data_IF_458040344899
#
_entry.id   IF_458040344899
#
_cell.length_a   1.000
_cell.length_b   1.000
_cell.length_c   1.000
_cell.angle_alpha   90.00
_cell.angle_beta   90.00
_cell.angle_gamma   90.00
#
_symmetry.space_group_name_H-M   'P 1'
#
loop_
_entity.id
_entity.type
_entity.pdbx_description
1 polymer ?
#
# COMPACT_ATOMS: atom_id res chain seq x y z
N UNK A 1 25.35 27.63 6.38
CA UNK A 1 24.05 28.34 5.92
C UNK A 1 23.53 27.16 5.56
N UNK A 2 22.25 27.05 6.47
CA UNK A 2 21.70 25.42 6.17
C UNK A 2 20.82 25.24 4.94
N UNK A 3 20.85 24.82 4.16
CA UNK A 3 19.80 24.33 3.43
C UNK A 3 18.64 23.69 3.98
N UNK A 4 17.87 24.57 4.75
CA UNK A 4 16.38 24.02 5.10
C UNK A 4 15.50 23.61 3.86
N UNK A 5 15.45 22.61 3.72
CA UNK A 5 14.75 21.38 2.31
C UNK A 5 13.19 21.64 2.50
N UNK A 6 12.49 22.31 1.51
CA UNK A 6 10.91 22.45 1.38
C UNK A 6 10.31 21.33 2.06
N UNK A 7 10.68 19.89 2.39
CA UNK A 7 9.87 18.53 2.29
C UNK A 7 10.88 18.44 3.91
N UNK A 8 11.31 18.98 4.51
CA UNK A 8 11.69 18.50 6.28
C UNK A 8 10.38 18.67 7.22
N UNK A 9 9.14 19.07 6.70
CA UNK A 9 7.79 18.81 7.38
C UNK A 9 8.05 16.61 7.35
N UNK A 10 8.25 16.22 8.06
CA UNK A 10 8.17 14.69 8.31
C UNK A 10 8.89 13.99 7.42
N UNK A 11 9.88 13.24 8.03
CA UNK A 11 10.07 11.75 7.33
C UNK A 11 8.85 10.84 7.46
N UNK A 12 8.04 11.07 7.88
CA UNK A 12 6.84 10.24 7.98
C UNK A 12 5.91 10.66 6.57
N UNK A 13 6.32 11.05 6.10
CA UNK A 13 5.31 11.46 4.80
C UNK A 13 5.81 10.43 3.55
N UNK A 14 6.72 9.51 3.80
CA UNK A 14 6.49 8.67 2.76
C UNK A 14 6.27 7.34 3.32
N UNK A 15 5.02 7.71 4.14
CA UNK A 15 4.22 6.65 4.26
C UNK A 15 3.42 6.59 3.31
N UNK A 16 2.94 4.69 2.77
CA UNK A 16 2.49 4.50 1.62
C UNK A 16 0.72 4.84 1.75
N UNK A 17 0.27 5.52 0.66
CA UNK A 17 -1.06 5.44 0.30
C UNK A 17 -1.53 4.25 -0.29
N UNK A 18 -2.97 3.92 0.53
CA UNK A 18 -3.60 3.48 0.08
C UNK A 18 -4.70 2.93 -0.88
N UNK A 19 -4.92 3.09 -1.91
CA UNK A 19 -6.17 3.49 -2.81
C UNK A 19 -6.93 2.16 -3.42
N UNK A 20 -8.40 2.16 -2.84
CA UNK A 20 -9.00 0.90 -3.23
C UNK A 20 -9.75 0.86 -4.51
N UNK A 21 -9.46 -0.45 -5.04
CA UNK A 21 -9.79 -0.77 -6.61
C UNK A 21 -10.99 -2.15 -6.03
N UNK A 22 -11.75 -2.59 -6.91
CA UNK A 22 -12.45 -3.41 -6.84
C UNK A 22 -12.46 -4.24 -8.29
N UNK A 23 -11.92 -5.35 -8.00
CA UNK A 23 -11.66 -5.82 -9.28
C UNK A 23 -13.03 -7.00 -9.57
N UNK A 24 -13.98 -7.28 -9.15
CA UNK A 24 -15.30 -8.19 -9.63
C UNK A 24 -16.34 -7.53 -8.83
N UNK A 25 -17.21 -6.98 -9.28
CA UNK A 25 -18.87 -7.41 -8.42
C UNK A 25 -19.58 -8.49 -9.24
N UNK A 26 -20.27 -9.02 -8.41
CA UNK A 26 -21.18 -10.31 -9.24
C UNK A 26 -22.04 -9.76 -10.36
N UNK A 27 -21.79 -9.78 -11.59
CA UNK A 27 -22.41 -9.63 -12.72
C UNK A 27 -23.40 -10.34 -13.18
N UNK A 28 -24.49 -9.96 -13.84
CA UNK A 28 -25.81 -10.35 -14.21
C UNK A 28 -25.53 -12.10 -14.92
N UNK A 29 -25.97 -12.69 -14.46
CA UNK A 29 -26.21 -14.08 -15.00
C UNK A 29 -25.42 -15.21 -15.80
N UNK A 30 -24.18 -14.85 -15.37
CA UNK A 30 -22.70 -16.13 -15.46
C UNK A 30 -22.37 -16.64 -14.51
N UNK A 31 -22.30 -18.17 -14.47
CA UNK A 31 -21.81 -19.11 -13.67
C UNK A 31 -20.19 -19.21 -13.74
N UNK A 32 -19.65 -18.94 -12.90
CA UNK A 32 -17.97 -19.17 -13.12
C UNK A 32 -17.42 -21.08 -13.37
N UNK A 33 -16.58 -20.85 -14.31
CA UNK A 33 -15.98 -22.32 -14.72
C UNK A 33 -14.36 -21.96 -14.21
N UNK A 34 -14.44 -22.66 -13.71
CA UNK A 34 -13.23 -22.74 -13.46
C UNK A 34 -11.88 -22.90 -14.67
N UNK A 35 -11.41 -22.39 -15.25
CA UNK A 35 -9.85 -23.05 -15.70
C UNK A 35 -8.55 -22.79 -15.12
N UNK A 36 -8.26 -23.89 -14.89
CA UNK A 36 -7.18 -24.05 -14.54
C UNK A 36 -5.75 -23.32 -15.58
N UNK A 37 -5.20 -22.90 -15.04
CA UNK A 37 -3.63 -22.62 -15.66
C UNK A 37 -3.12 -21.81 -15.11
N UNK A 38 -1.90 -22.41 -14.32
CA UNK A 38 -0.43 -20.96 -14.10
C UNK A 38 0.21 -21.00 -15.34
N UNK A 39 0.42 -19.82 -15.89
CA UNK A 39 1.71 -19.02 -16.32
C UNK A 39 1.94 -17.49 -16.06
N UNK A 40 3.10 -17.48 -15.30
CA UNK A 40 3.41 -15.78 -15.59
C UNK A 40 3.44 -15.33 -16.86
N UNK A 41 2.49 -14.28 -17.05
CA UNK A 41 2.89 -13.12 -18.38
C UNK A 41 3.46 -11.79 -17.81
N UNK A 42 4.65 -11.36 -18.27
CA UNK A 42 4.91 -10.18 -18.30
C UNK A 42 4.50 -9.67 -19.57
N UNK A 43 3.61 -8.57 -19.59
CA UNK A 43 3.50 -7.39 -20.80
C UNK A 43 3.51 -6.48 -20.53
N UNK A 44 4.39 -5.48 -20.65
CA UNK A 44 4.82 -3.80 -21.04
C UNK A 44 3.49 -3.95 -22.31
N UNK A 45 2.39 -3.28 -21.06
CA UNK A 45 1.16 -2.85 -22.01
C UNK A 45 1.08 -1.43 -20.76
N UNK A 46 1.02 0.17 -21.00
CA UNK A 46 0.26 1.09 -20.43
C UNK A 46 -1.73 0.71 -20.80
N UNK A 47 -2.16 -0.17 -20.56
CA UNK A 47 -3.68 -0.25 -20.49
C UNK A 47 -4.10 -0.62 -19.01
N UNK A 48 -4.81 0.11 -18.90
CA UNK A 48 -5.85 -0.11 -17.77
C UNK A 48 -7.06 -1.28 -18.64
N UNK A 49 -7.11 -2.27 -18.23
CA UNK A 49 -8.03 -3.99 -18.29
C UNK A 49 -9.27 -2.89 -17.23
N UNK A 50 -9.42 -1.83 -17.90
CA UNK A 50 -11.34 -1.65 -16.96
C UNK A 50 -11.94 -3.13 -17.01
N UNK A 51 -12.43 -3.69 -16.92
CA UNK A 51 -13.39 -4.67 -17.23
C UNK A 51 -14.42 -3.73 -17.19
N UNK A 52 -14.99 -3.46 -18.54
CA UNK A 52 -16.04 -2.97 -18.98
C UNK A 52 -17.41 -3.07 -18.25
N UNK A 53 -17.69 -2.29 -17.41
CA UNK A 53 -18.63 -1.88 -17.22
C UNK A 53 -19.98 -1.42 -18.29
N UNK A 54 -21.47 -2.35 -18.57
CA UNK A 54 -22.02 -2.09 -19.97
C UNK A 54 -22.30 -0.61 -19.64
N UNK A 55 -22.71 -0.24 -21.26
CA UNK A 55 -22.70 1.40 -20.54
C UNK A 55 -23.87 1.71 -19.88
N UNK A 56 -23.81 2.59 -19.43
CA UNK A 56 -25.08 3.49 -18.80
C UNK A 56 -26.27 3.53 -19.81
N UNK A 57 -26.85 2.75 -19.51
CA UNK A 57 -28.74 2.87 -20.19
C UNK A 57 -29.28 3.95 -19.78
N UNK A 58 -29.47 5.06 -20.42
CA UNK A 58 -30.44 6.58 -19.88
C UNK A 58 -31.49 5.61 -19.96
N UNK A 59 -32.15 6.24 -19.04
CA UNK A 59 -33.41 6.24 -19.25
C UNK A 59 -34.32 5.15 -17.46
N UNK A 60 -34.84 5.65 -16.93
CA UNK A 60 -35.76 4.56 -16.15
C UNK A 60 -35.22 3.99 -14.47
N UNK A 61 -35.59 4.20 -13.60
CA UNK A 61 -35.34 4.17 -12.23
C UNK A 61 -35.44 2.64 -11.93
N UNK A 62 -35.01 1.63 -12.14
CA UNK A 62 -34.93 -0.08 -12.36
C UNK A 62 -34.21 -0.76 -11.58
N UNK A 63 -33.12 -0.14 -10.88
CA UNK A 63 -31.64 -0.68 -9.80
C UNK A 63 -32.64 -1.47 -8.87
N UNK A 64 -33.86 -1.84 -8.41
CA UNK A 64 -34.52 -2.16 -7.01
C UNK A 64 -35.20 -3.36 -7.49
N UNK A 65 -35.16 -3.91 -9.03
CA UNK A 65 -35.81 -4.99 -8.94
C UNK A 65 -35.22 -7.05 -8.62
N UNK A 66 -34.04 -6.35 -9.17
CA UNK A 66 -33.56 -7.56 -9.17
C UNK A 66 -32.90 -8.49 -7.19
N UNK A 67 -32.73 -7.57 -6.23
CA UNK A 67 -31.90 -7.56 -5.19
C UNK A 67 -33.78 -8.18 -4.09
N UNK A 68 -34.80 -7.92 -4.43
CA UNK A 68 -35.63 -8.38 -3.80
C UNK A 68 -36.14 -9.68 -4.62
N UNK A 69 -35.56 -10.43 -5.10
CA UNK A 69 -35.90 -11.88 -5.93
C UNK A 69 -35.07 -12.81 -5.41
N UNK A 70 -33.78 -11.94 -4.84
CA UNK A 70 -32.75 -13.00 -4.37
C UNK A 70 -33.01 -13.22 -2.73
N UNK A 71 -33.83 -12.59 -2.67
CA UNK A 71 -33.63 -13.05 -0.79
C UNK A 71 -32.88 -12.23 0.29
N UNK A 72 -32.05 -11.22 -0.47
CA UNK A 72 -30.68 -10.97 0.11
C UNK A 72 -31.32 -10.32 1.58
N UNK A 73 -30.99 -10.85 2.90
CA UNK A 73 -31.17 -9.84 4.05
C UNK A 73 -30.46 -8.67 4.25
N UNK A 74 -30.69 -7.34 5.01
CA UNK A 74 -30.91 -5.99 5.20
C UNK A 74 -29.76 -5.83 4.55
N UNK A 75 -28.68 -6.36 5.77
CA UNK A 75 -26.88 -6.20 5.94
C UNK A 75 -26.51 -6.72 4.50
N UNK A 76 -26.52 -7.50 4.32
CA UNK A 76 -25.91 -8.29 2.73
C UNK A 76 -26.01 -6.77 2.07
N UNK A 77 -26.61 -6.45 1.55
CA UNK A 77 -27.52 -5.46 0.58
C UNK A 77 -26.59 -4.34 0.90
N UNK A 78 -27.12 -3.79 2.18
CA UNK A 78 -25.82 -2.55 2.30
C UNK A 78 -24.39 -3.12 2.49
N UNK A 79 -23.52 -3.98 2.74
CA UNK A 79 -22.47 -4.42 2.84
C UNK A 79 -22.24 -4.53 1.09
N UNK A 80 -22.80 -4.71 0.30
CA UNK A 80 -22.92 -4.71 -1.52
C UNK A 80 -22.46 -3.44 -2.22
N UNK A 81 -23.66 -2.51 -1.24
CA UNK A 81 -23.80 -1.45 -1.78
C UNK A 81 -22.40 -0.78 -1.24
N UNK A 82 -22.03 -1.05 -0.30
CA UNK A 82 -20.46 -0.69 0.34
C UNK A 82 -19.64 -0.64 -0.72
N UNK A 83 -19.55 -2.13 -1.22
CA UNK A 83 -18.44 -2.48 -1.94
C UNK A 83 -18.58 -1.50 -3.43
N UNK A 84 -19.57 -1.33 -3.66
CA UNK A 84 -20.00 -0.50 -5.07
C UNK A 84 -19.25 1.08 -4.83
N UNK A 85 -19.98 1.63 -3.49
CA UNK A 85 -19.22 2.53 -3.31
C UNK A 85 -17.56 3.11 -3.31
N UNK A 86 -17.26 1.86 -2.99
CA UNK A 86 -15.60 1.78 -2.95
C UNK A 86 -15.06 1.70 -4.68
N UNK A 87 -15.81 0.82 -5.70
CA UNK A 87 -15.48 1.12 -6.39
C UNK A 87 -15.84 2.13 -7.67
N UNK A 88 -16.64 2.69 -6.93
CA UNK A 88 -16.75 4.59 -7.63
C UNK A 88 -15.95 5.50 -6.62
N UNK A 89 -14.53 5.37 -6.44
CA UNK A 89 -14.10 5.58 -5.26
C UNK A 89 -14.93 6.86 -4.39
N UNK A 90 -16.28 6.25 -3.97
CA UNK A 90 -16.70 7.12 -2.78
C UNK A 90 -16.46 6.57 -1.72
N UNK A 91 -15.20 6.69 -1.30
CA UNK A 91 -15.23 6.57 0.33
C UNK A 91 -15.76 6.76 1.43
N UNK A 92 -16.06 8.17 1.00
CA UNK A 92 -17.17 8.60 2.17
C UNK A 92 -18.49 8.19 2.47
N UNK A 93 -19.21 7.75 1.17
CA UNK A 93 -20.25 6.78 0.58
C UNK A 93 -20.33 4.99 1.38
N UNK A 94 -19.43 5.08 1.46
CA UNK A 94 -18.92 3.49 0.92
C UNK A 94 -18.73 3.32 2.87
N UNK A 95 -18.13 4.05 3.20
CA UNK A 95 -17.89 4.63 5.05
C UNK A 95 -18.96 4.26 5.46
N UNK A 96 -19.89 5.24 5.32
CA UNK A 96 -21.69 5.36 5.63
C UNK A 96 -22.32 3.49 5.59
N UNK A 97 -22.16 3.43 4.39
CA UNK A 97 -22.62 1.88 4.17
C UNK A 97 -22.07 0.74 5.48
N UNK A 98 -20.45 0.28 5.51
CA UNK A 98 -19.76 -0.30 6.16
C UNK A 98 -20.44 -0.10 7.61
N UNK A 99 -20.65 1.21 8.00
CA UNK A 99 -20.67 1.59 9.67
C UNK A 99 -22.53 1.23 9.95
N UNK A 100 -22.90 1.37 8.80
CA UNK A 100 -24.59 0.82 9.08
C UNK A 100 -24.38 -0.47 8.97
N UNK A 101 -23.57 -1.07 8.53
CA UNK A 101 -23.62 -2.86 8.71
C UNK A 101 -22.89 -2.94 10.40
N UNK A 102 -21.59 -2.81 10.46
CA UNK A 102 -21.02 -3.04 11.80
C UNK A 102 -22.17 -2.39 13.09
N UNK A 103 -22.67 -1.35 12.78
CA UNK A 103 -23.48 -1.10 13.75
C UNK A 103 -24.66 -2.28 14.49
N UNK A 104 -24.90 -3.32 13.68
CA UNK A 104 -25.66 -4.34 13.50
C UNK A 104 -25.27 -5.43 13.80
N UNK A 105 -24.13 -5.90 13.22
CA UNK A 105 -23.35 -6.78 13.20
C UNK A 105 -21.53 -6.31 13.70
N UNK A 106 -21.27 -6.47 14.83
CA UNK A 106 -19.92 -5.83 15.20
C UNK A 106 -19.11 -6.87 14.62
N UNK A 107 -19.42 -8.00 14.86
CA UNK A 107 -18.45 -9.10 14.74
C UNK A 107 -18.08 -9.49 13.19
N UNK A 108 -18.87 -9.00 12.28
CA UNK A 108 -18.52 -8.97 11.20
C UNK A 108 -17.27 -8.56 10.19
N UNK A 109 -16.24 -9.25 10.64
CA UNK A 109 -14.51 -8.95 10.21
C UNK A 109 -14.54 -8.17 8.90
N UNK A 110 -15.46 -8.71 7.92
CA UNK A 110 -15.16 -7.98 6.64
C UNK A 110 -15.56 -6.69 6.06
N UNK A 111 -16.44 -6.69 7.28
CA UNK A 111 -17.05 -5.11 7.21
C UNK A 111 -16.40 -4.42 7.66
N UNK A 112 -15.97 -5.01 9.21
CA UNK A 112 -14.77 -4.34 9.56
C UNK A 112 -13.51 -3.98 8.56
N UNK A 113 -12.84 -4.58 8.03
CA UNK A 113 -11.73 -4.40 7.77
C UNK A 113 -12.46 -3.39 6.26
N UNK A 114 -13.51 -3.37 5.29
CA UNK A 114 -13.72 -2.53 4.35
C UNK A 114 -14.35 -1.09 5.12
N UNK A 115 -14.22 -1.50 6.24
CA UNK A 115 -14.52 0.42 7.39
C UNK A 115 -13.02 0.70 7.44
N UNK A 116 -12.35 -0.09 7.43
CA UNK A 116 -10.77 0.32 7.96
C UNK A 116 -10.49 0.96 6.60
N UNK A 117 -10.14 -0.03 5.75
CA UNK A 117 -9.86 1.00 3.95
C UNK A 117 -10.36 2.13 3.76
N UNK A 118 -11.37 2.33 4.25
CA UNK A 118 -12.31 3.81 3.87
C UNK A 118 -12.14 4.43 4.87
N UNK A 119 -12.30 4.39 5.89
CA UNK A 119 -12.77 5.07 6.70
C UNK A 119 -11.53 6.95 6.88
N UNK A 120 -12.52 7.62 7.06
CA UNK A 120 -11.67 8.89 6.92
C UNK A 120 -11.05 9.30 8.32
N UNK A 121 -11.44 8.91 9.26
CA UNK A 121 -11.21 9.03 10.59
C UNK A 121 -10.08 8.13 11.16
N UNK A 122 -8.34 8.64 11.61
CA UNK A 122 -7.54 7.41 12.00
C UNK A 122 -8.12 6.37 12.92
N UNK A 123 -8.33 6.77 14.07
CA UNK A 123 -8.90 6.19 15.27
C UNK A 123 -10.12 5.17 14.85
N UNK A 124 -11.19 5.31 13.75
CA UNK A 124 -11.95 4.86 13.37
C UNK A 124 -11.31 3.03 12.45
N UNK A 125 -9.91 3.93 11.55
CA UNK A 125 -9.94 2.82 11.03
C UNK A 125 -9.09 2.54 11.64
N UNK A 126 -8.44 2.19 12.57
CA UNK A 126 -7.54 1.25 14.00
C UNK A 126 -8.63 0.62 14.77
N UNK A 127 -9.74 0.98 14.96
CA UNK A 127 -10.71 0.50 15.67
C UNK A 127 -11.66 -0.96 15.05
N UNK A 128 -11.79 -0.35 14.08
CA UNK A 128 -12.26 -1.33 12.50
C UNK A 128 -10.86 -2.61 12.73
N UNK A 129 -10.06 -2.29 12.03
CA UNK A 129 -9.25 -3.24 12.18
C UNK A 129 -8.93 -4.26 13.42
N UNK A 130 -8.84 -3.30 14.09
CA UNK A 130 -8.89 -4.38 16.09
C UNK A 130 -10.12 -5.45 16.07
N UNK A 131 -11.08 -4.92 15.48
CA UNK A 131 -12.20 -5.79 15.66
C UNK A 131 -12.18 -6.65 14.44
N UNK A 132 -11.59 -6.50 12.89
CA UNK A 132 -11.36 -7.57 11.91
C UNK A 132 -10.46 -8.48 12.59
N UNK A 133 -9.08 -8.15 12.84
CA UNK A 133 -8.17 -8.91 13.63
C UNK A 133 -8.28 -10.18 14.47
N UNK A 134 -9.30 -9.55 15.48
CA UNK A 134 -9.86 -10.26 16.43
C UNK A 134 -10.77 -11.62 15.95
N UNK A 135 -11.23 -11.13 14.79
CA UNK A 135 -12.79 -11.99 14.52
C UNK A 135 -12.13 -12.80 12.96
N UNK A 136 -10.92 -12.63 12.75
CA UNK A 136 -10.18 -13.23 11.64
C UNK A 136 -10.48 -14.49 11.41
N UNK A 137 -10.76 -15.50 12.44
CA UNK A 137 -11.14 -16.77 11.85
C UNK A 137 -12.65 -16.64 11.07
N UNK A 138 -13.23 -15.96 11.19
CA UNK A 138 -14.65 -15.20 10.55
C UNK A 138 -14.30 -14.79 9.31
N UNK A 139 -13.21 -14.56 9.26
CA UNK A 139 -12.85 -13.20 7.84
C UNK A 139 -12.84 -14.16 6.68
N UNK A 140 -13.27 -13.24 5.20
CA UNK A 140 -13.85 -13.84 4.26
C UNK A 140 -15.41 -14.18 4.16
N UNK A 141 -15.91 -14.66 5.03
CA UNK A 141 -17.57 -15.62 5.35
C UNK A 141 -18.33 -14.71 4.27
N UNK A 142 -18.20 -13.34 5.13
CA UNK A 142 -19.44 -12.46 3.78
C UNK A 142 -18.56 -12.05 2.33
N UNK A 143 -17.26 -12.37 1.96
CA UNK A 143 -16.85 -12.13 0.60
C UNK A 143 -17.31 -12.79 -0.28
N UNK A 144 -16.93 -14.57 0.03
CA UNK A 144 -16.97 -15.57 -0.38
C UNK A 144 -18.73 -15.92 -0.53
N UNK A 145 -19.44 -15.63 0.34
CA UNK A 145 -20.71 -15.72 0.64
C UNK A 145 -21.73 -14.61 -0.66
N UNK A 146 -20.65 -13.28 -1.10
CA UNK A 146 -21.59 -12.28 -2.46
C UNK A 146 -21.13 -12.69 -3.69
N UNK A 147 -19.64 -13.18 -3.39
CA UNK A 147 -18.75 -13.38 -4.50
C UNK A 147 -18.04 -12.12 -4.68
N UNK A 148 -17.87 -11.39 -3.70
CA UNK A 148 -17.25 -10.02 -3.92
C UNK A 148 -15.31 -10.45 -3.71
N UNK A 149 -14.50 -10.53 -4.63
CA UNK A 149 -13.25 -10.16 -4.61
C UNK A 149 -12.47 -8.07 -4.87
N UNK A 150 -12.01 -7.86 -3.50
CA UNK A 150 -11.66 -6.67 -3.06
C UNK A 150 -9.94 -6.49 -3.53
N UNK A 151 -9.88 -5.96 -3.86
CA UNK A 151 -8.00 -6.00 -4.50
C UNK A 151 -7.58 -3.99 -3.67
N UNK A 152 -7.38 -3.90 -2.39
CA UNK A 152 -6.16 -2.68 -2.07
C UNK A 152 -5.33 -2.64 -2.98
N UNK A 153 -5.23 -1.10 -3.53
CA UNK A 153 -3.48 -0.70 -4.53
C UNK A 153 -2.88 -0.15 -3.22
N UNK A 154 -2.15 -0.98 -2.42
CA UNK A 154 -1.31 -0.55 -1.65
C UNK A 154 -0.10 -0.09 -2.23
N UNK A 155 0.15 1.17 -2.17
CA UNK A 155 1.46 2.39 -2.90
C UNK A 155 2.53 2.08 -2.45
N UNK A 156 3.63 1.28 -2.28
CA UNK A 156 4.58 1.31 -1.72
C UNK A 156 5.04 2.70 -1.68
N UNK A 157 6.30 2.63 -1.12
CA UNK A 157 7.35 3.63 -1.47
C UNK A 157 7.79 3.08 -2.78
N UNK A 158 7.85 4.31 -3.41
CA UNK A 158 8.36 4.23 -4.96
C UNK A 158 7.24 4.88 -6.03
N UNK A 159 5.75 4.47 -5.43
CA UNK A 159 4.98 4.86 -6.88
C UNK A 159 4.20 3.12 -7.25
N UNK A 160 5.35 2.43 -6.67
CA UNK A 160 4.79 0.85 -6.70
C UNK A 160 3.90 0.27 -6.02
N UNK A 161 2.65 -0.17 -7.35
CA UNK A 161 1.29 -0.60 -6.70
C UNK A 161 1.75 -2.17 -6.27
N UNK A 162 1.60 -2.14 -5.24
CA UNK A 162 0.94 -3.65 -4.35
C UNK A 162 -0.42 -3.95 -4.32
N UNK A 163 -0.78 -5.44 -5.11
CA UNK A 163 -2.15 -5.77 -4.86
C UNK A 163 -2.25 -6.08 -3.11
N UNK A 164 -3.32 -5.93 -2.70
CA UNK A 164 -3.67 -6.44 -1.16
C UNK A 164 -5.51 -6.85 -1.71
N UNK A 165 -5.25 -8.50 -1.65
CA UNK A 165 -6.85 -9.01 -1.61
C UNK A 165 -6.83 -8.48 -0.43
N UNK A 166 -8.47 -9.04 -0.19
CA UNK A 166 -9.32 -9.85 0.42
C UNK A 166 -9.35 -11.07 1.09
N UNK A 167 -8.08 -11.52 1.30
CA UNK A 167 -7.71 -12.36 1.87
C UNK A 167 -6.97 -12.54 3.10
N UNK A 168 -6.41 -13.41 3.90
CA UNK A 168 -5.61 -13.50 5.09
C UNK A 168 -4.62 -12.99 4.92
N UNK A 169 -3.35 -13.33 3.99
CA UNK A 169 -2.29 -12.46 3.81
C UNK A 169 -2.82 -10.96 3.76
N UNK A 170 -3.76 -10.72 3.18
CA UNK A 170 -3.87 -9.62 3.05
C UNK A 170 -5.01 -8.40 4.32
N UNK A 171 -5.47 -8.89 4.75
CA UNK A 171 -5.61 -8.75 6.48
C UNK A 171 -4.65 -8.34 7.06
N UNK A 172 -3.84 -9.76 7.30
CA UNK A 172 -2.83 -9.38 7.99
C UNK A 172 -1.52 -8.23 7.53
N UNK A 173 -1.10 -8.08 6.93
CA UNK A 173 -0.98 -6.59 6.06
C UNK A 173 -1.33 -5.33 6.33
N UNK A 174 -2.50 -5.03 5.93
CA UNK A 174 -3.16 -4.00 6.04
C UNK A 174 -3.79 -3.92 7.43
N UNK A 175 -3.52 -4.98 8.57
CA UNK A 175 -3.61 -4.89 10.00
C UNK A 175 -2.20 -4.25 10.44
N UNK A 176 -1.18 -5.04 10.05
CA UNK A 176 0.40 -4.27 10.48
C UNK A 176 0.28 -2.67 10.02
N UNK A 177 0.19 -2.55 8.63
CA UNK A 177 0.14 -1.06 7.73
C UNK A 177 -0.67 -0.39 8.54
N UNK A 178 -1.91 -0.41 9.35
CA UNK A 178 -2.56 0.44 10.20
C UNK A 178 -2.18 0.75 11.66
N UNK A 179 -1.35 -0.67 12.00
CA UNK A 179 -0.74 -0.57 13.65
C UNK A 179 0.42 0.61 13.41
N UNK A 180 1.11 0.41 12.09
CA UNK A 180 2.63 1.10 11.88
C UNK A 180 2.33 2.12 12.17
N UNK A 181 1.69 2.75 10.70
CA UNK A 181 0.41 4.40 10.68
C UNK A 181 -0.19 5.16 12.08
N UNK A 182 -0.33 4.25 13.18
CA UNK A 182 -1.14 4.43 14.52
C UNK A 182 0.62 4.21 15.44
N UNK A 183 1.70 4.15 15.45
CA UNK A 183 2.89 4.07 16.16
C UNK A 183 2.57 2.77 17.15
N UNK A 184 1.36 1.58 16.89
CA UNK A 184 1.61 0.65 17.31
C UNK A 184 2.16 -0.39 17.40
N UNK A 185 4.09 -0.23 17.09
CA UNK A 185 4.58 -1.09 16.54
C UNK A 185 4.86 -2.36 16.55
N UNK A 186 5.05 -2.36 17.90
CA UNK A 186 4.94 -3.88 19.04
C UNK A 186 3.80 -4.88 17.95
N UNK A 187 2.54 -4.24 17.88
CA UNK A 187 1.29 -4.95 17.54
C UNK A 187 1.46 -5.44 16.26
N UNK A 188 1.93 -4.40 15.29
CA UNK A 188 2.28 -4.74 13.87
C UNK A 188 3.22 -6.10 13.66
N UNK A 189 4.22 -5.70 14.52
CA UNK A 189 5.54 -6.82 14.69
C UNK A 189 4.86 -7.89 14.64
N UNK A 190 4.11 -8.40 16.00
CA UNK A 190 3.51 -9.14 16.24
C UNK A 190 2.93 -9.90 15.33
N UNK A 191 1.82 -9.13 14.43
CA UNK A 191 1.14 -9.50 13.44
C UNK A 191 1.88 -10.56 12.28
N UNK A 192 2.91 -9.58 11.79
CA UNK A 192 3.82 -10.13 10.85
C UNK A 192 4.99 -11.18 11.22
N UNK A 193 4.80 -11.32 12.38
CA UNK A 193 5.79 -12.69 12.98
C UNK A 193 5.19 -13.73 12.78
N UNK A 194 3.68 -13.97 13.45
CA UNK A 194 3.38 -15.28 13.55
C UNK A 194 2.58 -15.29 12.32
N UNK A 195 2.37 -14.45 11.41
CA UNK A 195 2.05 -14.91 10.13
C UNK A 195 2.77 -16.34 9.12
N UNK A 196 2.01 -17.00 8.83
CA UNK A 196 2.46 -18.11 7.95
C UNK A 196 2.75 -17.47 6.77
N UNK A 197 2.97 -16.32 6.13
CA UNK A 197 3.08 -15.70 4.91
C UNK A 197 4.46 -15.27 4.89
N UNK A 198 4.68 -15.11 6.16
CA UNK A 198 6.55 -14.50 6.93
C UNK A 198 7.56 -14.34 5.24
N UNK A 199 7.42 -15.65 4.95
CA UNK A 199 8.14 -15.79 3.25
C UNK A 199 7.79 -14.91 2.14
N UNK A 200 6.74 -14.45 1.91
CA UNK A 200 6.52 -13.28 1.05
C UNK A 200 6.95 -11.87 1.14
N UNK A 201 7.60 -11.66 0.07
CA UNK A 201 8.49 -10.47 -0.09
C UNK A 201 8.06 -9.39 0.61
N UNK A 202 6.29 -9.12 0.45
CA UNK A 202 6.01 -8.07 1.28
C UNK A 202 5.56 -7.68 2.57
N UNK A 203 5.52 -9.07 3.29
CA UNK A 203 6.14 -9.46 4.34
C UNK A 203 7.11 -9.14 5.35
N UNK A 204 8.09 -9.72 4.17
CA UNK A 204 9.41 -9.00 4.51
C UNK A 204 9.99 -7.75 4.68
N UNK A 205 9.16 -7.14 3.66
CA UNK A 205 9.54 -5.42 3.55
C UNK A 205 8.94 -4.89 4.75
N UNK A 206 7.28 -4.97 4.56
CA UNK A 206 6.46 -4.41 6.17
C UNK A 206 7.07 -4.88 7.33
N UNK A 207 7.99 -5.94 7.54
CA UNK A 207 8.80 -6.04 9.07
C UNK A 207 9.98 -5.73 8.79
N UNK A 208 10.52 -5.34 7.84
CA UNK A 208 11.82 -4.59 7.99
C UNK A 208 11.59 -2.83 8.38
N UNK A 209 10.47 -2.13 7.89
CA UNK A 209 9.97 -0.87 7.99
C UNK A 209 9.38 -1.15 9.67
N UNK A 210 8.93 -2.09 9.87
CA UNK A 210 8.77 -1.99 11.39
C UNK A 210 9.98 -1.99 12.35
N UNK A 211 10.92 -2.69 12.37
CA UNK A 211 12.02 -3.04 12.91
C UNK A 211 12.74 -2.02 12.66
N UNK A 212 12.82 -1.17 11.78
CA UNK A 212 13.78 -0.24 11.19
C UNK A 212 12.93 0.81 12.29
N UNK A 213 11.75 1.10 12.41
CA UNK A 213 10.96 2.27 13.43
C UNK A 213 10.99 1.76 14.77
N UNK A 214 11.22 0.51 15.38
CA UNK A 214 11.73 -0.05 16.64
C UNK A 214 13.16 0.24 16.97
N UNK A 215 13.90 0.70 16.13
CA UNK A 215 15.05 0.64 16.40
C UNK A 215 16.51 -0.59 15.94
N UNK A 216 15.71 -1.17 15.71
CA UNK A 216 16.52 -2.60 16.03
C UNK A 216 16.83 -2.86 14.49
N UNK A 217 17.78 -2.07 13.52
CA UNK A 217 18.55 -1.59 12.59
C UNK A 217 19.09 -3.10 11.91
N UNK A 218 19.90 -4.29 12.87
CA UNK A 218 20.81 -4.82 12.30
C UNK A 218 19.65 -6.26 11.60
N UNK A 219 18.55 -6.29 12.69
CA UNK A 219 17.23 -7.13 11.87
C UNK A 219 16.68 -6.46 10.97
N UNK A 220 16.56 -5.22 10.37
CA UNK A 220 15.77 -4.87 9.74
C UNK A 220 16.83 -4.80 8.35
N UNK A 221 17.98 -4.59 8.91
CA UNK A 221 18.95 -5.23 7.51
C UNK A 221 18.82 -6.27 7.15
N UNK A 222 19.09 -7.56 7.77
CA UNK A 222 18.74 -9.05 7.23
C UNK A 222 17.44 -9.22 6.53
N UNK A 223 16.55 -8.59 6.61
CA UNK A 223 15.53 -8.70 6.16
C UNK A 223 15.32 -7.76 4.82
N UNK A 224 15.20 -6.71 4.94
CA UNK A 224 15.49 -6.06 3.48
C UNK A 224 17.09 -6.64 2.49
N UNK A 225 18.04 -6.69 2.85
CA UNK A 225 18.49 -7.77 2.10
C UNK A 225 18.31 -7.94 0.65
N UNK A 226 17.08 -9.32 1.74
CA UNK A 226 16.62 -10.39 0.77
C UNK A 226 15.62 -10.14 -0.27
N UNK A 227 15.86 -8.42 -0.19
CA UNK A 227 14.29 -7.85 -1.29
C UNK A 227 15.26 -7.12 -2.29
N UNK A 228 16.39 -7.40 -2.75
CA UNK A 228 17.32 -6.77 -3.48
C UNK A 228 17.00 -7.05 -5.13
N UNK A 229 16.54 -8.18 -5.47
CA UNK A 229 16.47 -8.92 -6.20
C UNK A 229 14.79 -8.62 -6.85
N UNK A 230 13.69 -8.48 -6.05
CA UNK A 230 12.64 -7.76 -6.10
C UNK A 230 12.25 -6.25 -6.65
N UNK A 231 12.21 -6.18 -8.00
CA UNK A 231 11.32 -5.28 -8.78
C UNK A 231 10.80 -4.10 -8.30
N UNK A 232 9.81 -4.39 -7.66
CA UNK A 232 9.29 -3.72 -6.70
C UNK A 232 9.49 -3.35 -5.29
N UNK A 233 10.19 -3.88 -5.14
CA UNK A 233 10.47 -3.67 -3.29
C UNK A 233 12.46 -3.23 -3.33
N UNK A 234 13.18 -3.47 -4.17
CA UNK A 234 14.36 -3.38 -4.31
C UNK A 234 14.64 -2.07 -3.68
N UNK A 235 14.22 -1.04 -4.64
CA UNK A 235 14.62 0.25 -4.46
C UNK A 235 14.13 1.34 -2.90
N UNK A 236 12.59 0.71 -2.41
CA UNK A 236 12.78 1.29 -0.85
C UNK A 236 13.11 0.28 0.26
N UNK A 237 13.51 -1.09 -0.09
CA UNK A 237 14.44 -1.84 0.74
C UNK A 237 15.45 -1.18 0.99
N UNK A 238 16.56 -1.02 0.19
CA UNK A 238 17.47 0.12 -0.03
C UNK A 238 17.77 0.80 0.42
N UNK A 239 16.79 1.93 0.35
CA UNK A 239 16.56 3.08 1.33
C UNK A 239 16.31 2.68 2.87
N UNK A 240 15.74 2.42 3.29
CA UNK A 240 15.45 1.54 4.56
C UNK A 240 16.74 0.65 4.66
N UNK A 241 17.20 0.32 4.25
CA UNK A 241 18.88 -0.66 4.49
C UNK A 241 19.71 0.67 4.97
N UNK A 242 19.60 1.63 3.82
CA UNK A 242 20.66 2.75 4.15
C UNK A 242 20.42 3.71 5.69
N UNK A 243 19.25 3.83 5.71
CA UNK A 243 18.99 4.91 7.01
C UNK A 243 18.80 3.29 7.84
N UNK A 244 18.73 2.38 8.45
CA UNK A 244 19.43 1.57 9.20
C UNK A 244 20.84 1.71 9.56
N UNK A 245 21.76 1.64 7.90
CA UNK A 245 23.12 1.59 8.40
C UNK A 245 23.73 3.20 9.07
N UNK A 246 22.87 4.13 8.27
CA UNK A 246 23.27 5.31 9.34
C UNK A 246 23.12 5.28 10.75
N UNK A 247 21.79 4.83 10.90
CA UNK A 247 22.16 5.17 12.59
C UNK A 247 22.50 4.06 13.18
N UNK A 248 23.25 3.06 12.98
CA UNK A 248 24.42 2.47 12.94
C UNK A 248 25.69 2.72 13.37
N UNK A 249 25.46 4.36 12.72
CA UNK A 249 27.13 4.82 11.98
C UNK A 249 27.73 3.79 10.83
N UNK A 250 27.11 3.24 10.34
CA UNK A 250 28.02 2.60 9.46
C UNK A 250 28.01 3.06 8.33
N UNK A 251 28.75 4.78 8.20
CA UNK A 251 28.84 5.61 7.07
C UNK A 251 29.17 5.01 5.71
N UNK A 252 30.31 4.61 5.41
CA UNK A 252 30.95 4.45 4.50
C UNK A 252 30.03 3.13 3.85
N UNK A 253 29.48 2.27 4.61
CA UNK A 253 28.55 0.79 4.08
C UNK A 253 27.34 1.44 3.86
N UNK A 254 26.67 2.41 4.37
CA UNK A 254 25.16 3.63 3.58
C UNK A 254 25.82 3.74 2.28
N UNK A 255 26.82 4.34 2.52
CA UNK A 255 27.18 5.45 1.02
C UNK A 255 27.55 4.23 0.16
N UNK A 256 27.40 3.13 0.03
CA UNK A 256 28.29 2.28 -0.91
C UNK A 256 26.36 1.40 -1.11
N UNK A 257 25.45 1.16 -0.31
CA UNK A 257 24.02 0.80 -0.35
C UNK A 257 23.59 1.95 -1.48
N UNK A 258 23.55 3.40 -1.35
CA UNK A 258 23.13 4.12 -1.57
C UNK A 258 23.40 4.34 -3.24
N UNK A 259 24.78 4.45 -3.15
CA UNK A 259 25.09 4.71 -4.56
C UNK A 259 25.03 3.37 -5.55
N UNK A 260 25.22 2.25 -5.02
CA UNK A 260 24.79 0.77 -5.58
C UNK A 260 23.48 0.69 -5.60
N UNK A 261 22.31 1.10 -5.11
CA UNK A 261 21.26 1.00 -5.73
C UNK A 261 20.70 2.10 -6.71
N UNK A 262 21.60 3.35 -6.49
CA UNK A 262 21.20 4.43 -7.74
C UNK A 262 22.26 4.25 -9.01
N UNK A 263 22.46 3.24 -9.21
CA UNK A 263 22.97 2.35 -10.40
C UNK A 263 21.75 1.99 -11.55
N UNK A 264 20.39 1.76 -10.28
CA UNK A 264 19.77 0.86 -10.84
C UNK A 264 18.67 1.91 -11.81
N UNK A 265 18.15 1.78 -12.93
CA UNK A 265 16.88 2.67 -13.65
C UNK A 265 16.26 2.45 -12.71
N UNK A 266 15.51 1.72 -12.20
CA UNK A 266 13.96 1.44 -11.99
C UNK A 266 14.03 2.37 -10.15
N UNK A 267 13.69 3.86 -10.48
CA UNK A 267 13.07 4.02 -9.00
C UNK A 267 12.26 5.34 -9.36
N UNK A 268 11.14 5.93 -8.51
CA UNK A 268 10.65 7.51 -8.41
C UNK A 268 11.59 8.42 -8.42
N UNK A 269 11.19 9.44 -9.09
CA UNK A 269 12.06 10.76 -8.84
C UNK A 269 11.98 11.52 -7.29
N UNK A 270 10.94 11.33 -6.56
CA UNK A 270 11.05 11.31 -4.92
C UNK A 270 11.97 10.22 -4.58
N UNK A 271 11.88 8.86 -4.53
CA UNK A 271 13.01 8.13 -4.19
C UNK A 271 14.22 8.17 -3.85
N UNK A 272 14.44 8.42 -5.42
CA UNK A 272 15.63 8.71 -6.05
C UNK A 272 16.41 9.94 -5.44
N UNK A 273 15.85 11.12 -5.49
CA UNK A 273 15.90 12.49 -4.63
C UNK A 273 16.08 12.04 -3.29
N UNK A 274 15.47 11.23 -2.60
CA UNK A 274 15.63 11.23 -0.64
C UNK A 274 17.23 10.24 -0.85
N UNK A 275 17.28 9.42 -1.64
CA UNK A 275 18.66 8.86 -1.94
C UNK A 275 19.78 9.69 -1.69
N UNK A 276 19.70 10.45 -2.99
CA UNK A 276 20.79 11.44 -3.05
C UNK A 276 21.00 12.12 -1.89
N UNK A 277 20.07 12.78 -1.66
CA UNK A 277 20.04 13.99 -0.21
C UNK A 277 20.63 13.17 0.91
N UNK A 278 20.52 12.06 1.17
CA UNK A 278 21.07 11.45 2.27
C UNK A 278 22.98 11.16 2.10
N UNK A 279 22.87 10.45 0.67
CA UNK A 279 23.97 10.48 -0.05
C UNK A 279 25.11 11.63 -0.05
N UNK A 280 24.38 13.13 -0.44
CA UNK A 280 25.15 13.94 -0.29
C UNK A 280 25.45 14.74 1.46
N UNK A 281 25.07 14.14 2.40
CA UNK A 281 25.02 14.39 3.69
C UNK A 281 26.22 13.93 4.42
N UNK A 282 25.55 12.14 3.80
CA UNK A 282 27.03 11.23 4.06
C UNK A 282 28.34 11.46 3.49
N UNK A 283 28.51 11.77 2.31
CA UNK A 283 29.39 11.84 1.33
C UNK A 283 30.31 12.86 1.72
N UNK A 284 29.78 14.35 2.65
CA UNK A 284 30.19 15.37 3.13
C UNK A 284 30.90 15.18 4.77
N UNK A 285 30.23 14.31 5.17
CA UNK A 285 30.40 13.45 6.71
C UNK A 285 31.90 12.85 6.84
N UNK A 286 32.32 12.09 5.32
CA UNK A 286 33.21 11.29 4.87
C UNK A 286 34.25 12.73 4.17
N UNK A 287 34.08 13.65 4.20
CA UNK A 287 34.86 14.61 3.96
C UNK A 287 34.99 14.59 2.22
N UNK A 288 34.48 13.75 1.54
CA UNK A 288 34.41 13.58 -0.32
C UNK A 288 33.53 14.89 -0.70
N UNK A 289 34.10 15.68 -0.50
CA UNK A 289 33.61 16.96 -1.12
C UNK A 289 32.80 16.95 -2.64
N UNK A 290 33.58 16.42 -3.28
CA UNK A 290 33.76 16.13 -4.96
C UNK A 290 32.74 15.56 -5.14
N UNK A 291 32.77 14.38 -4.91
CA UNK A 291 31.92 13.30 -4.78
C UNK A 291 30.04 14.13 -4.10
N UNK A 292 30.34 14.41 -3.17
CA UNK A 292 28.54 15.32 -2.84
C UNK A 292 28.46 16.71 -3.94
N UNK A 293 29.64 17.02 -4.22
CA UNK A 293 28.88 18.10 -5.53
C UNK A 293 28.63 17.20 -6.49
N UNK A 294 28.99 16.60 -6.76
CA UNK A 294 28.40 15.74 -8.09
C UNK A 294 26.72 15.00 -8.03
N UNK A 295 26.74 14.93 -6.28
CA UNK A 295 25.46 14.22 -6.52
C UNK A 295 24.01 15.47 -6.13
N UNK A 296 24.78 16.61 -5.68
CA UNK A 296 23.88 17.76 -5.54
C UNK A 296 23.77 18.65 -7.26
N UNK A 297 24.60 18.65 -7.66
CA UNK A 297 24.07 18.40 -9.80
C UNK A 297 23.49 17.71 -10.30
N UNK A 298 23.82 16.50 -9.76
CA UNK A 298 21.70 15.75 -10.11
C UNK A 298 20.82 15.73 -9.25
N UNK A 299 20.89 16.35 -8.37
CA UNK A 299 19.45 16.59 -7.64
C UNK A 299 18.73 18.21 -8.23
N UNK A 300 20.13 18.90 -8.38
CA UNK A 300 19.28 20.20 -9.34
C UNK A 300 18.71 19.78 -10.56
N UNK A 301 19.37 19.02 -11.35
CA UNK A 301 18.51 18.58 -12.74
C UNK A 301 17.56 17.26 -12.39
N UNK A 302 17.32 16.88 -11.65
CA UNK A 302 16.12 16.11 -11.29
C UNK A 302 14.88 17.82 -10.77
N UNK A 303 15.04 18.08 -9.77
CA UNK A 303 14.19 19.62 -9.25
C UNK A 303 14.24 19.79 -10.82
N UNK A 304 14.66 20.21 -11.52
CA UNK A 304 14.07 21.41 -12.69
C UNK A 304 13.32 20.26 -13.69
N UNK A 305 13.71 18.89 -13.80
CA UNK A 305 12.84 18.13 -14.54
C UNK A 305 11.23 17.71 -13.84
N UNK A 306 11.28 17.74 -12.41
CA UNK A 306 10.02 17.72 -11.81
C UNK A 306 9.07 18.90 -11.93
N UNK A 307 10.09 20.12 -11.71
CA UNK A 307 8.99 21.58 -11.60
C UNK A 307 8.32 21.78 -13.18
N UNK A 308 8.91 20.90 -14.69
CA UNK A 308 8.79 21.18 -15.93
C UNK A 308 7.49 20.34 -16.42
N UNK A 309 7.76 18.90 -15.37
CA UNK A 309 6.56 18.06 -15.29
C UNK A 309 5.26 18.76 -14.84
N UNK A 310 5.48 19.29 -13.80
CA UNK A 310 4.18 20.70 -13.07
C UNK A 310 3.92 21.90 -14.33
N UNK A 311 5.13 21.86 -14.70
CA UNK A 311 4.28 23.29 -15.67
C UNK A 311 3.54 22.86 -17.34
N UNK A 312 3.60 22.02 -17.63
CA UNK A 312 3.08 21.34 -18.47
C UNK A 312 1.65 20.85 -18.39
N UNK A 313 0.65 20.76 -17.63
CA UNK A 313 -0.04 20.18 -16.93
C UNK A 313 -1.58 20.79 -16.81
N UNK A 314 -1.04 22.02 -16.99
CA UNK A 314 -2.12 23.51 -16.86
C UNK A 314 -2.42 23.79 -18.61
N UNK A 315 -2.46 23.21 -19.29
CA UNK A 315 -2.82 23.30 -20.66
C UNK A 315 -4.21 22.84 -20.98
#
# INVERSE_FOLDING_TARGET
>A
MGLRLPWEKTEEQLLCFASVDVLSLPQSGSRPVLGRDNRVQTTHNTGLETVALPPESKGDGGGYSFLNKLGLDKTKKEFINGIQALADKDLKKAAGFFRHVVSRDDALADAQFALALCGQNPQEQLQAIDRAWLQQTKFTQMFKKTGVQLCATFIACDGKQMRIMNDHPGLEIITAEIYQNHGKLEAAQRVLEISQHADLDIFRFSRGECLYRLHRYEEAIDLLRRLNDNPGLAAPACYLMGLSLEALGYISTAVQVYRNCLKTETYSTRLEMAMRIRLVVLLEQEEKQWMAQRERDRLAALQSAADNEKGTGLK
#
